data_IF_342436806608
#
_entry.id   IF_342436806608
#
_cell.length_a   1.000
_cell.length_b   1.000
_cell.length_c   1.000
_cell.angle_alpha   90.00
_cell.angle_beta   90.00
_cell.angle_gamma   90.00
#
_symmetry.space_group_name_H-M   'P 1'
#
loop_
_entity.id
_entity.type
_entity.pdbx_description
1 polymer ?
#
# COMPACT_ATOMS: atom_id res chain seq x y z
N UNK A 1 7.77 -34.37 -2.18
CA UNK A 1 8.62 -33.17 -1.68
C UNK A 1 9.14 -33.25 -0.20
N UNK A 2 9.99 -33.10 0.17
CA UNK A 2 10.67 -33.30 1.68
C UNK A 2 10.26 -31.95 2.56
N UNK A 3 10.06 -32.39 3.89
CA UNK A 3 9.61 -31.69 4.90
C UNK A 3 10.14 -30.15 4.76
N UNK A 4 11.57 -30.65 4.72
CA UNK A 4 12.89 -29.26 4.38
C UNK A 4 12.23 -28.54 3.76
N UNK A 5 12.23 -29.31 2.12
CA UNK A 5 12.68 -28.35 1.00
C UNK A 5 10.81 -27.35 1.21
N UNK A 6 9.64 -27.40 1.42
CA UNK A 6 8.88 -26.56 2.23
C UNK A 6 9.27 -25.61 2.92
N UNK A 7 10.04 -25.86 4.24
CA UNK A 7 10.19 -24.97 5.04
C UNK A 7 11.56 -23.67 4.30
N UNK A 8 12.50 -24.26 3.51
CA UNK A 8 13.41 -23.42 2.78
C UNK A 8 12.57 -22.98 1.66
N UNK A 9 11.20 -23.37 0.68
CA UNK A 9 10.77 -22.26 -0.05
C UNK A 9 9.80 -21.10 0.69
N UNK A 10 9.68 -21.66 2.06
CA UNK A 10 8.57 -20.46 3.17
C UNK A 10 9.81 -19.13 3.45
N UNK A 11 10.66 -19.62 3.82
CA UNK A 11 12.02 -18.86 4.23
C UNK A 11 11.95 -18.20 3.17
N UNK A 12 12.38 -18.42 1.93
CA UNK A 12 13.02 -17.97 0.83
C UNK A 12 11.73 -16.84 0.32
N UNK A 13 10.69 -17.59 0.73
CA UNK A 13 9.34 -16.28 0.17
C UNK A 13 9.38 -15.20 1.16
N UNK A 14 9.64 -15.29 2.21
CA UNK A 14 9.63 -14.29 3.75
C UNK A 14 11.13 -13.39 3.41
N UNK A 15 11.74 -13.88 3.10
CA UNK A 15 13.28 -12.90 2.59
C UNK A 15 12.93 -11.76 0.97
N UNK A 16 12.21 -12.70 0.57
CA UNK A 16 11.70 -11.91 -0.83
C UNK A 16 10.64 -10.57 0.09
N UNK A 17 9.42 -11.42 0.46
CA UNK A 17 8.77 -10.29 0.66
C UNK A 17 9.14 -9.18 1.92
N UNK A 18 9.97 -9.46 2.30
CA UNK A 18 10.83 -8.54 2.87
C UNK A 18 11.73 -7.41 2.73
N UNK A 19 12.51 -8.11 1.69
CA UNK A 19 13.11 -7.44 0.58
C UNK A 19 12.25 -6.32 -0.55
N UNK A 20 11.30 -7.01 -0.85
CA UNK A 20 10.50 -5.86 -1.56
C UNK A 20 9.85 -4.85 -0.89
N UNK A 21 9.26 -5.15 0.41
CA UNK A 21 8.95 -4.55 1.43
C UNK A 21 9.21 -3.36 1.42
N UNK A 22 10.78 -3.12 0.97
CA UNK A 22 11.99 -2.32 1.59
C UNK A 22 12.52 -1.32 0.31
N UNK A 23 12.10 -2.03 -0.60
CA UNK A 23 12.34 -1.18 -1.81
C UNK A 23 14.05 -1.38 -2.24
N UNK A 24 14.43 -2.34 -2.26
CA UNK A 24 15.76 -2.86 -1.98
C UNK A 24 16.08 -3.45 -3.35
N UNK A 25 16.77 -2.78 -4.39
CA UNK A 25 17.29 -3.89 -5.43
C UNK A 25 18.15 -4.74 -5.25
N UNK A 26 17.99 -5.79 -5.90
CA UNK A 26 19.04 -7.03 -5.24
C UNK A 26 20.94 -6.66 -5.43
N UNK A 27 21.21 -5.94 -5.95
CA UNK A 27 22.25 -4.83 -6.24
C UNK A 27 23.00 -3.89 -4.77
N UNK A 28 21.79 -3.13 -4.39
CA UNK A 28 21.40 -2.62 -3.07
C UNK A 28 21.91 -3.66 -1.83
N UNK A 29 21.27 -4.86 -1.85
CA UNK A 29 20.74 -5.73 -0.87
C UNK A 29 22.27 -6.32 -0.67
N UNK A 30 22.55 -6.82 -1.88
CA UNK A 30 24.16 -7.61 -2.11
C UNK A 30 25.15 -6.64 -1.16
N UNK A 31 25.31 -5.10 -2.08
CA UNK A 31 26.32 -4.13 -1.13
C UNK A 31 26.32 -3.84 0.71
N UNK A 32 24.65 -4.11 0.74
CA UNK A 32 24.52 -4.32 2.49
C UNK A 32 24.64 -5.22 2.87
N UNK A 33 25.08 -6.20 2.72
CA UNK A 33 25.40 -7.63 2.87
C UNK A 33 27.18 -7.83 2.98
N UNK A 34 27.29 -7.39 1.69
CA UNK A 34 28.89 -6.49 1.63
C UNK A 34 29.77 -6.01 2.59
N UNK A 35 30.29 -6.32 3.88
CA UNK A 35 30.50 -5.80 4.73
C UNK A 35 31.71 -5.70 4.72
N UNK A 36 32.96 -5.92 4.16
CA UNK A 36 34.27 -5.60 3.84
C UNK A 36 34.39 -5.13 2.37
N UNK A 37 33.05 -5.29 1.62
CA UNK A 37 33.52 -4.77 0.24
C UNK A 37 34.13 -5.49 -0.93
N UNK A 38 34.77 -6.40 -0.68
CA UNK A 38 35.65 -7.28 -1.33
C UNK A 38 34.93 -7.77 -3.20
N UNK A 39 32.87 -7.93 -2.58
CA UNK A 39 32.43 -8.41 -3.62
C UNK A 39 31.88 -9.55 -3.76
N UNK A 40 32.01 -10.40 -2.70
CA UNK A 40 31.36 -11.22 -2.37
C UNK A 40 30.99 -11.85 -0.84
N UNK A 41 29.84 -12.14 -0.38
CA UNK A 41 29.51 -12.13 0.68
C UNK A 41 29.66 -13.86 1.00
N UNK A 42 30.09 -13.73 2.63
CA UNK A 42 30.46 -14.96 2.95
C UNK A 42 29.50 -15.44 3.95
N UNK A 43 28.94 -16.79 4.43
CA UNK A 43 28.24 -16.97 4.95
C UNK A 43 28.33 -16.14 6.26
N UNK A 44 28.75 -15.76 6.99
CA UNK A 44 28.99 -14.68 8.28
C UNK A 44 28.51 -13.66 8.10
N UNK A 45 28.51 -12.58 6.91
CA UNK A 45 28.28 -11.39 6.57
C UNK A 45 26.71 -11.86 6.20
N UNK A 46 26.37 -13.07 5.40
CA UNK A 46 25.32 -12.98 4.92
C UNK A 46 23.90 -13.27 6.43
N UNK A 47 24.39 -13.92 7.45
CA UNK A 47 23.63 -14.08 8.51
C UNK A 47 23.91 -13.13 9.44
N UNK A 48 24.52 -12.21 9.76
CA UNK A 48 24.88 -10.98 10.25
C UNK A 48 23.89 -9.99 9.38
N UNK A 49 23.84 -9.96 8.04
CA UNK A 49 22.71 -9.12 7.32
C UNK A 49 21.42 -9.64 7.41
N UNK A 50 21.46 -10.63 7.98
CA UNK A 50 19.88 -11.40 7.71
C UNK A 50 19.39 -10.75 9.48
N UNK A 51 20.41 -10.70 10.19
CA UNK A 51 19.76 -10.51 11.83
C UNK A 51 19.37 -9.22 11.85
N UNK A 52 20.17 -8.09 10.87
CA UNK A 52 19.31 -6.54 10.89
C UNK A 52 18.75 -6.58 10.03
N UNK A 53 17.73 -7.62 9.56
CA UNK A 53 16.43 -7.29 9.11
C UNK A 53 15.71 -7.77 9.73
N UNK A 54 15.70 -7.74 11.09
CA UNK A 54 14.83 -7.96 12.14
C UNK A 54 13.83 -9.62 12.28
N UNK A 55 14.43 -10.39 11.86
CA UNK A 55 13.52 -11.75 11.54
C UNK A 55 14.10 -12.39 12.65
N UNK A 56 13.52 -12.06 13.52
CA UNK A 56 14.10 -12.74 14.88
C UNK A 56 13.48 -14.51 15.02
N UNK A 57 12.94 -14.73 14.22
CA UNK A 57 12.09 -16.16 13.73
C UNK A 57 12.85 -17.36 12.76
N UNK A 58 14.15 -16.51 12.24
CA UNK A 58 14.87 -18.11 11.73
C UNK A 58 15.96 -18.08 13.17
N UNK A 59 16.61 -19.44 12.91
CA UNK A 59 17.56 -20.20 13.31
C UNK A 59 18.51 -20.13 12.81
N UNK A 60 19.60 -20.53 13.27
CA UNK A 60 20.90 -20.81 12.36
C UNK A 60 21.38 -21.26 11.31
N UNK A 61 20.00 -22.28 11.24
CA UNK A 61 20.55 -23.47 10.67
C UNK A 61 19.57 -22.99 9.39
N UNK A 62 18.41 -21.92 9.66
CA UNK A 62 17.54 -21.95 8.66
C UNK A 62 18.57 -20.85 7.58
N UNK A 63 19.32 -19.87 8.09
CA UNK A 63 20.19 -18.69 7.80
C UNK A 63 20.72 -19.52 7.03
N UNK A 64 21.82 -20.85 7.35
CA UNK A 64 22.63 -21.46 6.75
C UNK A 64 22.09 -22.16 5.85
N UNK A 65 20.58 -22.81 5.66
CA UNK A 65 20.07 -23.46 4.00
C UNK A 65 19.84 -22.43 3.15
N UNK A 66 19.34 -21.29 3.48
CA UNK A 66 18.76 -20.07 2.87
C UNK A 66 20.48 -19.69 2.08
N UNK A 67 21.67 -19.28 2.48
CA UNK A 67 23.00 -18.93 2.19
C UNK A 67 23.53 -20.41 0.87
N UNK A 68 23.07 -21.80 1.22
CA UNK A 68 23.48 -22.29 0.35
C UNK A 68 22.47 -22.47 -0.66
N UNK A 69 21.34 -21.97 -0.42
CA UNK A 69 20.67 -21.78 -1.77
C UNK A 69 21.29 -20.98 -2.71
N UNK A 70 21.44 -19.96 -2.03
CA UNK A 70 22.18 -18.83 -3.01
C UNK A 70 23.80 -19.09 -3.55
N UNK A 71 24.71 -19.46 -2.65
CA UNK A 71 25.43 -20.49 -3.11
C UNK A 71 25.24 -21.23 -4.28
N UNK A 72 25.37 -21.25 -5.38
CA UNK A 72 25.16 -21.81 -6.54
C UNK A 72 26.40 -22.89 -6.91
N UNK A 73 27.67 -22.20 -6.67
CA UNK A 73 28.58 -22.83 -7.50
C UNK A 73 29.70 -23.44 -6.23
N UNK A 74 28.97 -23.15 -4.56
CA UNK A 74 29.31 -23.74 -4.12
C UNK A 74 30.87 -23.96 -3.13
N UNK A 75 31.13 -22.79 -3.32
CA UNK A 75 32.49 -22.06 -3.13
C UNK A 75 32.94 -21.82 -1.59
N UNK A 76 31.61 -21.66 -1.24
CA UNK A 76 31.43 -21.01 0.20
C UNK A 76 31.30 -19.31 0.52
N UNK A 77 31.17 -18.64 -0.71
CA UNK A 77 30.65 -17.47 -1.10
C UNK A 77 29.53 -17.16 -1.89
N UNK A 78 28.79 -15.95 -1.39
CA UNK A 78 27.75 -15.46 -2.94
C UNK A 78 28.30 -14.12 -3.66
N UNK A 79 28.50 -14.60 -5.15
CA UNK A 79 28.95 -13.46 -5.42
C UNK A 79 27.26 -12.57 -5.98
N UNK A 80 27.25 -11.04 -6.75
CA UNK A 80 26.61 -10.65 -7.30
C UNK A 80 25.29 -11.15 -7.93
N UNK A 81 26.05 -12.19 -8.97
CA UNK A 81 25.49 -12.62 -9.96
C UNK A 81 24.37 -14.17 -9.54
N UNK A 82 24.79 -14.36 -8.47
CA UNK A 82 24.64 -15.67 -7.83
C UNK A 82 22.97 -14.89 -6.90
N UNK A 83 23.82 -13.82 -6.24
CA UNK A 83 22.69 -13.26 -5.12
C UNK A 83 21.20 -12.88 -7.06
N UNK A 84 21.70 -12.21 -7.93
CA UNK A 84 20.79 -11.92 -8.67
C UNK A 84 19.49 -12.78 -9.36
N UNK A 85 20.44 -14.07 -9.58
CA UNK A 85 19.84 -14.94 -10.19
C UNK A 85 19.17 -15.31 -9.68
N UNK A 86 19.62 -15.83 -8.11
CA UNK A 86 18.38 -16.68 -7.23
C UNK A 86 17.53 -15.46 -6.35
N UNK A 87 17.53 -14.22 -6.78
CA UNK A 87 16.47 -13.13 -6.61
C UNK A 87 14.99 -13.29 -6.79
N UNK A 88 15.52 -13.36 -9.04
CA UNK A 88 15.03 -13.25 -9.59
C UNK A 88 13.84 -14.82 -9.88
N UNK A 89 14.97 -15.80 -9.44
CA UNK A 89 14.23 -17.00 -9.51
C UNK A 89 13.08 -17.21 -8.27
N UNK A 90 13.48 -16.70 -6.91
CA UNK A 90 12.55 -16.64 -5.96
C UNK A 90 11.18 -15.72 -6.51
N UNK A 91 11.21 -14.25 -7.04
CA UNK A 91 10.22 -13.33 -7.75
C UNK A 91 9.65 -14.53 -8.24
N UNK A 92 9.93 -15.14 -9.40
CA UNK A 92 9.91 -15.62 -10.59
C UNK A 92 8.37 -16.99 -9.46
N UNK A 93 8.77 -17.49 -8.49
CA UNK A 93 8.14 -18.42 -7.93
C UNK A 93 7.28 -17.26 -6.90
N UNK A 94 7.26 -16.87 -6.67
CA UNK A 94 6.47 -15.76 -5.53
C UNK A 94 5.31 -15.56 -6.76
N UNK A 95 6.02 -15.12 -7.60
CA UNK A 95 4.73 -14.09 -8.56
C UNK A 95 3.82 -15.17 -9.59
N UNK A 96 4.14 -16.59 -9.41
CA UNK A 96 3.38 -18.11 -9.62
C UNK A 96 2.23 -18.41 -8.95
N UNK A 97 2.63 -18.48 -7.43
CA UNK A 97 1.72 -18.57 -6.44
C UNK A 97 0.52 -18.24 -5.93
N UNK A 98 0.20 -16.74 -6.56
CA UNK A 98 -0.99 -16.40 -6.31
C UNK A 98 -1.50 -15.74 -7.92
N UNK A 99 -2.03 -16.32 -8.92
CA UNK A 99 -2.49 -16.35 -9.50
C UNK A 99 -3.60 -14.95 -9.76
N UNK A 100 -3.80 -14.26 -9.10
CA UNK A 100 -5.11 -13.25 -8.87
C UNK A 100 -6.24 -13.41 -10.64
N UNK A 101 -6.82 -14.33 -10.63
CA UNK A 101 -8.06 -13.71 -11.27
C UNK A 101 -8.46 -12.56 -11.97
N UNK A 102 -8.80 -11.83 -12.64
CA UNK A 102 -8.95 -10.76 -13.09
C UNK A 102 -10.47 -10.38 -12.74
N UNK A 103 -11.00 -10.01 -11.67
CA UNK A 103 -11.83 -9.06 -11.32
C UNK A 103 -12.39 -8.49 -12.16
N UNK A 104 -13.84 -8.70 -12.05
CA UNK A 104 -15.25 -7.89 -13.26
C UNK A 104 -14.98 -6.78 -12.71
N UNK A 105 -15.17 -5.22 -13.45
CA UNK A 105 -14.95 -3.75 -13.03
C UNK A 105 -16.70 -4.17 -12.04
N UNK A 106 -16.89 -3.08 -10.69
CA UNK A 106 -17.79 -2.65 -10.33
C UNK A 106 -18.76 -1.78 -10.88
N UNK A 107 -20.08 -1.91 -11.40
CA UNK A 107 -20.59 -0.83 -12.31
C UNK A 107 -21.26 0.34 -11.17
N UNK A 108 -20.50 1.57 -11.71
CA UNK A 108 -20.56 2.80 -11.17
C UNK A 108 -21.80 3.99 -11.92
N UNK A 109 -22.39 4.50 -10.95
CA UNK A 109 -23.07 6.08 -11.21
C UNK A 109 -22.58 7.12 -10.11
N UNK A 110 -23.72 7.94 -10.58
CA UNK A 110 -23.52 9.20 -10.31
C UNK A 110 -23.63 9.48 -8.83
N UNK A 111 -24.15 8.20 -7.65
CA UNK A 111 -24.48 7.94 -6.44
C UNK A 111 -23.12 7.02 -5.81
N UNK A 112 -22.78 6.47 -6.10
CA UNK A 112 -21.64 5.45 -6.24
C UNK A 112 -20.22 6.16 -5.44
N UNK A 113 -20.08 5.62 -4.42
CA UNK A 113 -19.09 5.80 -3.25
C UNK A 113 -18.02 5.31 -3.14
N UNK A 114 -16.85 5.61 -3.28
CA UNK A 114 -15.65 4.94 -3.48
C UNK A 114 -14.78 4.99 -2.41
N UNK A 115 -14.11 3.63 -2.47
CA UNK A 115 -12.83 3.76 -1.54
C UNK A 115 -11.41 4.59 -2.18
N UNK A 116 -11.04 5.36 -1.70
CA UNK A 116 -9.78 5.85 -2.00
C UNK A 116 -8.68 5.44 -1.60
N UNK A 117 -7.61 4.87 -2.75
CA UNK A 117 -6.24 4.00 -2.40
C UNK A 117 -5.22 5.02 -3.00
N UNK A 118 -4.20 5.43 -2.22
CA UNK A 118 -3.13 6.78 -2.62
C UNK A 118 -2.09 6.33 -1.56
N UNK A 119 -1.08 6.57 -2.24
CA UNK A 119 0.54 6.10 -1.42
C UNK A 119 1.51 6.82 -1.97
N UNK A 120 2.14 7.50 -1.53
CA UNK A 120 3.35 8.05 -1.93
C UNK A 120 4.29 7.02 -2.47
N UNK A 121 5.24 7.35 -3.43
CA UNK A 121 6.15 6.95 -4.36
C UNK A 121 6.52 5.29 -3.21
N UNK A 122 7.41 5.57 -2.52
CA UNK A 122 8.08 4.44 -1.28
C UNK A 122 7.37 3.87 -0.42
N UNK A 123 5.85 4.46 -0.69
CA UNK A 123 4.91 3.64 0.09
C UNK A 123 4.01 3.04 -0.52
N UNK A 124 3.91 2.55 -1.50
CA UNK A 124 3.46 1.83 -2.85
C UNK A 124 3.46 0.66 -2.40
N UNK A 125 4.50 0.02 -2.09
CA UNK A 125 4.46 -1.64 -2.05
C UNK A 125 3.67 -1.92 -0.44
N UNK A 126 3.93 -1.31 0.30
CA UNK A 126 3.48 -1.40 1.40
C UNK A 126 1.65 -0.86 0.84
N UNK A 127 1.35 0.08 0.62
CA UNK A 127 -0.24 -0.29 0.18
C UNK A 127 -0.36 -1.34 -0.76
N UNK A 128 0.28 -1.64 -1.63
CA UNK A 128 -0.18 -3.09 -2.21
C UNK A 128 0.03 -4.28 -1.35
N UNK A 129 0.73 -4.24 -0.73
CA UNK A 129 0.45 -5.73 0.24
C UNK A 129 -0.80 -5.39 1.13
N UNK A 130 -0.52 -4.47 2.04
CA UNK A 130 -2.12 -4.14 2.74
C UNK A 130 -3.04 -4.53 1.83
N UNK A 131 -3.32 -4.02 0.47
CA UNK A 131 -4.62 -4.37 -0.54
C UNK A 131 -4.82 -5.73 -0.52
N UNK A 132 -3.13 -6.43 -1.39
CA UNK A 132 -3.32 -8.02 -1.08
C UNK A 132 -3.60 -8.92 0.06
N UNK A 133 -3.15 -8.60 0.89
CA UNK A 133 -3.77 -9.06 2.87
C UNK A 133 -5.08 -9.30 2.62
N UNK A 134 -5.60 -8.45 1.96
CA UNK A 134 -7.26 -8.29 2.09
C UNK A 134 -7.83 -7.99 0.68
N UNK A 135 -7.32 -9.11 -0.04
CA UNK A 135 -8.16 -9.01 -1.68
C UNK A 135 -9.33 -8.73 -1.70
N UNK A 136 -10.27 -9.85 -1.03
CA UNK A 136 -11.45 -10.35 -1.33
C UNK A 136 -12.53 -8.66 -0.54
N UNK A 137 -11.58 -7.86 -0.26
CA UNK A 137 -12.97 -6.96 0.27
C UNK A 137 -12.53 -5.96 -0.71
N UNK A 138 -10.73 -5.13 -0.55
CA UNK A 138 -10.94 -4.21 -2.15
C UNK A 138 -11.42 -4.76 -3.14
N UNK A 139 -11.69 -6.13 -3.80
CA UNK A 139 -12.24 -6.81 -4.82
C UNK A 139 -13.76 -6.61 -5.10
N UNK A 140 -14.56 -6.21 -3.94
CA UNK A 140 -16.08 -6.10 -3.73
C UNK A 140 -16.09 -4.48 -3.65
N UNK A 141 -15.33 -3.77 -3.56
CA UNK A 141 -15.30 -2.07 -3.47
C UNK A 141 -15.16 -1.81 -4.58
N UNK A 142 -15.80 -0.41 -4.91
CA UNK A 142 -15.83 0.65 -6.32
C UNK A 142 -14.20 1.49 -5.33
N UNK A 143 -13.47 1.56 -6.42
CA UNK A 143 -11.94 1.79 -6.63
C UNK A 143 -11.97 3.46 -7.07
N UNK A 144 -10.88 4.39 -6.27
CA UNK A 144 -10.54 5.52 -6.96
C UNK A 144 -9.30 5.66 -6.83
N UNK A 145 -8.26 5.58 -7.12
CA UNK A 145 -6.93 5.77 -7.34
C UNK A 145 -6.21 6.38 -8.20
N UNK A 146 -4.77 6.90 -7.68
CA UNK A 146 -3.86 7.84 -8.74
C UNK A 146 -3.67 6.77 -9.76
N UNK A 147 -3.28 7.29 -10.88
CA UNK A 147 -3.06 6.20 -11.98
C UNK A 147 -1.86 5.24 -12.35
N UNK A 148 -0.65 5.81 -11.27
CA UNK A 148 0.17 4.46 -11.08
C UNK A 148 -0.10 3.31 -9.92
N UNK A 149 -0.84 3.66 -9.11
CA UNK A 149 -1.46 3.03 -8.31
C UNK A 149 -2.05 1.85 -8.45
N UNK A 150 -3.20 2.62 -9.15
CA UNK A 150 -4.56 1.62 -10.22
C UNK A 150 -3.66 0.89 -11.08
N UNK A 151 -2.72 0.97 -12.18
CA UNK A 151 -2.21 0.18 -12.80
C UNK A 151 -1.60 -1.37 -11.96
N UNK A 152 -1.01 -0.58 -10.76
CA UNK A 152 -0.16 -1.88 -9.94
C UNK A 152 -1.35 -3.07 -9.12
N UNK A 153 -2.16 -1.99 -8.97
CA UNK A 153 -3.87 -3.41 -8.70
C UNK A 153 -4.46 -3.84 -9.45
N UNK A 154 -4.29 -3.43 -10.28
CA UNK A 154 -5.01 -4.18 -11.82
C UNK A 154 -3.94 -5.23 -12.40
N UNK A 155 -2.44 -5.02 -12.23
CA UNK A 155 -1.86 -5.87 -12.95
C UNK A 155 -1.02 -6.92 -12.58
N UNK A 156 -1.13 -6.68 -10.94
CA UNK A 156 -0.74 -7.43 -9.59
C UNK A 156 -1.47 -8.43 -8.92
N UNK A 157 -2.76 -7.58 -8.64
CA UNK A 157 -3.61 -8.07 -7.92
C UNK A 157 -5.06 -8.52 -9.07
N UNK A 158 -5.06 -8.28 -9.96
CA UNK A 158 -6.33 -8.53 -10.53
C UNK A 158 -7.73 -7.48 -10.52
N UNK A 159 -7.45 -6.43 -9.41
CA UNK A 159 -8.17 -5.67 -8.55
C UNK A 159 -8.47 -4.66 -9.54
N UNK A 160 -9.70 -4.45 -10.48
CA UNK A 160 -10.44 -3.37 -11.19
C UNK A 160 -10.23 -2.14 -10.55
N UNK A 161 -9.80 -1.28 -11.00
CA UNK A 161 -10.31 0.51 -10.78
C UNK A 161 -11.13 1.26 -11.47
N UNK A 162 -11.94 1.59 -10.51
CA UNK A 162 -13.23 2.38 -11.39
C UNK A 162 -12.54 3.80 -12.09
N UNK A 163 -12.72 3.98 -11.02
CA UNK A 163 -11.63 5.95 -11.20
C UNK A 163 -10.58 5.87 -11.24
N UNK A 164 -9.36 6.41 -12.09
CA UNK A 164 -8.16 6.68 -12.19
C UNK A 164 -8.10 8.36 -12.08
N UNK A 165 -7.71 8.85 -11.22
CA UNK A 165 -7.26 10.57 -11.31
C UNK A 165 -5.75 10.62 -11.37
N UNK A 166 -5.40 11.52 -11.56
CA UNK A 166 -3.92 11.80 -11.66
C UNK A 166 -2.71 11.62 -10.20
N UNK A 167 -2.01 11.37 -10.70
CA UNK A 167 -0.93 12.08 -9.42
C UNK A 167 -1.41 13.11 -8.67
N UNK A 168 -0.42 13.09 -7.20
CA UNK A 168 -1.36 13.91 -6.29
C UNK A 168 -0.47 15.25 -6.73
N UNK A 169 0.76 15.65 -7.06
CA UNK A 169 1.09 16.46 -7.24
C UNK A 169 1.04 17.27 -8.80
N UNK A 170 0.14 16.32 -9.58
CA UNK A 170 -0.27 16.35 -10.81
C UNK A 170 -2.06 17.10 -10.70
N UNK A 171 -2.63 17.25 -9.19
CA UNK A 171 -4.07 17.77 -9.16
C UNK A 171 -4.95 16.53 -8.91
N UNK A 172 -4.06 15.06 -8.48
CA UNK A 172 -5.08 13.79 -7.77
C UNK A 172 -5.45 14.22 -6.58
N UNK A 173 -4.92 15.02 -5.49
CA UNK A 173 -5.49 15.17 -4.46
C UNK A 173 -6.46 15.65 -4.55
N UNK A 174 -6.50 17.22 -5.55
CA UNK A 174 -7.81 17.96 -5.82
C UNK A 174 -9.05 17.66 -6.20
N UNK A 175 -8.66 16.57 -7.20
CA UNK A 175 -9.80 15.75 -7.60
C UNK A 175 -10.40 14.81 -6.73
N UNK A 176 -9.95 13.89 -5.84
CA UNK A 176 -10.33 13.16 -4.26
C UNK A 176 -11.06 14.20 -3.77
N UNK A 177 -10.41 15.23 -3.34
CA UNK A 177 -10.98 16.13 -2.39
C UNK A 177 -12.43 17.19 -2.98
N UNK A 178 -12.20 17.10 -4.09
CA UNK A 178 -13.76 17.16 -4.91
C UNK A 178 -14.50 16.06 -4.88
N UNK A 179 -14.38 14.98 -4.78
CA UNK A 179 -15.02 13.88 -4.65
C UNK A 179 -15.64 13.49 -3.15
N UNK A 180 -14.96 14.15 -2.30
CA UNK A 180 -15.23 14.15 -0.84
C UNK A 180 -16.20 15.31 -0.99
N UNK A 181 -16.29 16.51 -1.23
CA UNK A 181 -17.15 17.85 -1.44
C UNK A 181 -18.85 17.31 -1.96
N UNK A 182 -18.57 16.65 -2.94
CA UNK A 182 -19.70 15.52 -3.58
C UNK A 182 -20.10 14.59 -3.27
N UNK A 183 -19.94 14.33 -1.69
CA UNK A 183 -20.37 12.93 -0.99
C UNK A 183 -19.87 11.67 -2.18
N UNK A 184 -19.09 11.79 -2.44
CA UNK A 184 -18.63 10.37 -3.31
C UNK A 184 -17.19 9.18 -3.00
N UNK A 185 -16.95 9.66 -1.64
CA UNK A 185 -15.96 9.13 -0.94
C UNK A 185 -16.50 8.84 0.49
N UNK A 186 -16.08 7.09 0.25
CA UNK A 186 -16.49 6.03 1.70
C UNK A 186 -15.51 6.46 2.71
N UNK A 187 -14.49 6.04 2.10
CA UNK A 187 -13.17 6.45 3.48
C UNK A 187 -11.74 6.46 1.96
N UNK A 188 -10.53 7.08 3.13
CA UNK A 188 -9.49 7.31 2.23
C UNK A 188 -8.14 6.30 2.53
N UNK A 189 -7.55 5.61 2.16
CA UNK A 189 -6.41 4.81 2.65
C UNK A 189 -5.35 5.33 1.83
N UNK A 190 -4.69 6.83 2.55
CA UNK A 190 -3.22 7.05 2.15
C UNK A 190 -1.92 7.15 2.66
N UNK A 191 -0.85 6.23 1.93
CA UNK A 191 -0.12 5.44 2.82
C UNK A 191 1.10 6.29 2.57
N UNK A 192 0.97 7.77 3.96
CA UNK A 192 1.82 8.90 3.69
C UNK A 192 3.50 8.09 3.72
N UNK A 193 4.48 8.81 3.40
CA UNK A 193 5.82 8.89 3.83
C UNK A 193 5.87 9.72 4.51
N UNK A 194 6.14 9.75 6.02
CA UNK A 194 6.24 10.92 6.52
C UNK A 194 8.24 11.40 7.13
N UNK A 195 8.61 10.76 6.25
CA UNK A 195 9.94 10.82 6.32
C UNK A 195 10.56 11.98 5.41
N UNK A 196 9.72 12.04 4.25
CA UNK A 196 9.86 12.54 3.01
C UNK A 196 9.50 13.76 2.89
N UNK A 197 9.93 15.26 2.14
CA UNK A 197 9.31 16.45 2.44
C UNK A 197 8.73 16.41 0.45
N UNK A 198 7.39 16.91 0.85
CA UNK A 198 6.99 16.44 -0.41
C UNK A 198 6.49 18.04 -1.05
N UNK A 199 6.47 17.81 -2.32
CA UNK A 199 6.56 19.35 -3.28
C UNK A 199 4.43 19.59 -2.89
N UNK A 200 3.90 18.82 -2.84
CA UNK A 200 2.60 19.29 -2.79
C UNK A 200 2.00 19.06 -1.17
N UNK A 201 2.89 18.75 -0.43
CA UNK A 201 2.23 18.70 1.39
C UNK A 201 1.06 20.08 1.44
N UNK A 202 1.02 21.04 1.01
CA UNK A 202 -0.19 22.10 0.90
C UNK A 202 -1.54 20.75 0.75
N UNK A 203 -1.30 20.40 -0.66
CA UNK A 203 -2.64 19.54 -1.12
C UNK A 203 -3.17 18.78 0.07
N UNK A 204 -2.03 17.63 0.25
CA UNK A 204 -1.98 16.69 1.26
C UNK A 204 -2.94 17.18 2.18
N UNK A 205 -2.50 18.41 3.10
CA UNK A 205 -3.24 18.72 4.07
C UNK A 205 -4.19 19.38 3.72
N UNK A 206 -4.75 19.90 2.90
CA UNK A 206 -6.15 20.12 2.16
C UNK A 206 -7.02 19.26 2.16
N UNK A 207 -6.59 17.96 1.46
CA UNK A 207 -7.24 16.58 1.44
C UNK A 207 -7.63 16.59 3.18
N UNK A 208 -6.80 16.18 3.72
CA UNK A 208 -7.33 15.56 5.05
C UNK A 208 -8.17 16.55 5.76
N UNK A 209 -7.64 17.70 5.65
CA UNK A 209 -8.90 18.79 6.33
C UNK A 209 -9.99 18.60 5.93
N UNK A 210 -10.70 17.93 4.68
CA UNK A 210 -11.92 17.85 3.58
C UNK A 210 -12.20 16.64 4.25
N UNK A 211 -11.60 15.74 4.66
CA UNK A 211 -11.95 13.99 5.56
C UNK A 211 -12.62 14.78 6.57
N UNK A 212 -11.40 15.96 7.55
CA UNK A 212 -12.33 16.12 8.94
C UNK A 212 -13.47 16.71 8.67
N UNK A 213 -13.50 17.80 7.76
CA UNK A 213 -14.69 18.52 7.93
C UNK A 213 -16.38 17.81 6.87
N UNK A 214 -15.96 16.40 6.19
CA UNK A 214 -17.14 15.47 5.86
C UNK A 214 -17.05 14.68 6.79
N UNK A 215 -16.16 14.65 7.60
CA UNK A 215 -16.52 13.39 8.53
C UNK A 215 -15.66 11.99 7.61
N UNK A 216 -15.51 12.40 6.28
CA UNK A 216 -14.09 10.90 6.18
C UNK A 216 -13.39 10.15 6.81
N UNK A 217 -13.63 8.66 7.14
CA UNK A 217 -12.42 8.28 7.73
C UNK A 217 -11.61 8.08 7.12
N UNK A 218 -10.15 8.20 7.52
CA UNK A 218 -8.79 8.13 6.54
C UNK A 218 -8.16 8.02 7.07
N UNK A 219 -6.87 7.04 6.81
CA UNK A 219 -5.91 5.97 7.57
C UNK A 219 -4.66 6.87 6.33
N UNK A 220 -3.86 7.03 7.26
CA UNK A 220 -2.44 7.56 7.04
C UNK A 220 -0.47 7.03 7.03
N UNK A 221 -1.40 5.25 7.90
CA UNK A 221 -0.47 4.22 7.83
C UNK A 221 -0.95 2.86 7.79
N UNK A 222 -0.43 1.87 8.06
CA UNK A 222 -0.66 0.59 7.90
C UNK A 222 -1.86 0.32 9.05
N UNK A 223 -0.98 0.71 10.04
CA UNK A 223 -1.76 0.68 11.37
C UNK A 223 -2.98 1.18 11.62
N UNK A 224 -3.45 2.24 11.20
CA UNK A 224 -4.22 2.85 11.03
C UNK A 224 -5.47 2.25 10.26
N UNK A 225 -5.06 1.75 9.28
CA UNK A 225 -5.39 1.34 7.95
C UNK A 225 -6.36 -0.13 8.34
N UNK A 226 -5.80 -1.27 8.97
CA UNK A 226 -6.17 -2.51 9.57
C UNK A 226 -7.29 -2.00 10.33
N UNK A 227 -7.27 -0.47 11.99
CA UNK A 227 -8.74 -0.42 12.43
C UNK A 227 -9.26 0.01 11.28
N UNK A 228 -8.90 0.81 10.60
CA UNK A 228 -10.76 1.46 9.52
C UNK A 228 -11.03 0.15 8.62
N UNK A 229 -10.23 -0.24 8.02
CA UNK A 229 -10.85 -1.94 7.47
C UNK A 229 -11.44 -2.37 8.07
N UNK A 230 -11.34 -3.06 9.50
CA UNK A 230 -12.04 -3.34 10.46
C UNK A 230 -13.89 -2.40 10.65
N UNK A 231 -13.40 -1.34 10.53
CA UNK A 231 -14.96 -0.37 10.62
C UNK A 231 -15.44 -0.74 9.53
N UNK A 232 -14.87 -0.74 8.13
CA UNK A 232 -15.68 -0.73 6.93
C UNK A 232 -16.24 -2.37 6.87
N UNK A 233 -15.55 -3.32 7.08
CA UNK A 233 -16.23 -4.28 6.95
C UNK A 233 -17.21 -4.83 7.84
N UNK A 234 -17.52 -3.84 9.18
CA UNK A 234 -17.95 -4.81 10.33
C UNK A 234 -19.41 -3.56 9.82
N UNK A 235 -19.22 -2.31 9.66
CA UNK A 235 -20.53 -1.41 9.68
C UNK A 235 -20.77 -0.85 7.97
N UNK A 236 -20.26 -1.11 7.13
CA UNK A 236 -20.21 -1.38 5.76
C UNK A 236 -19.65 0.38 4.82
N UNK A 237 -19.70 0.51 3.70
CA UNK A 237 -19.44 1.69 3.24
C UNK A 237 -19.76 3.10 3.68
N UNK A 238 -20.88 2.93 4.21
CA UNK A 238 -22.15 4.50 4.44
C UNK A 238 -22.03 4.40 5.78
N UNK A 239 -21.06 4.22 6.81
CA UNK A 239 -21.90 4.05 8.36
C UNK A 239 -22.30 5.88 8.44
N UNK A 240 -20.78 6.43 8.06
CA UNK A 240 -21.20 7.68 8.36
C UNK A 240 -22.05 8.76 7.52
N UNK A 241 -22.95 7.98 6.74
CA UNK A 241 -23.87 8.92 6.14
C UNK A 241 -25.46 9.31 7.37
N UNK A 242 -25.48 8.65 7.83
CA UNK A 242 -26.20 9.11 9.06
C UNK A 242 -26.13 10.54 9.39
N UNK A 243 -27.37 11.60 8.65
CA UNK A 243 -27.15 12.74 8.95
C UNK A 243 -26.91 12.82 10.53
N UNK A 244 -25.77 13.12 11.20
CA UNK A 244 -25.84 14.30 12.22
C UNK A 244 -26.24 15.68 11.77
N UNK A 245 -27.36 15.94 12.34
CA UNK A 245 -27.72 17.23 11.91
C UNK A 245 -27.26 18.48 12.91
N UNK A 246 -26.01 17.85 13.17
CA UNK A 246 -25.06 18.67 14.35
C UNK A 246 -23.95 18.59 13.73
N UNK A 247 -23.61 18.12 12.75
CA UNK A 247 -22.64 18.08 11.88
C UNK A 247 -22.04 19.53 11.07
N UNK A 248 -20.76 20.07 11.40
CA UNK A 248 -20.11 21.12 11.07
C UNK A 248 -20.55 21.82 9.66
N UNK A 249 -20.38 21.13 8.90
CA UNK A 249 -21.11 21.07 7.46
C UNK A 249 -22.50 21.69 7.17
N UNK A 250 -23.50 20.64 8.08
CA UNK A 250 -25.29 21.21 8.32
C UNK A 250 -25.19 22.53 9.11
N UNK A 251 -24.55 22.94 10.41
CA UNK A 251 -24.31 24.24 10.78
C UNK A 251 -23.82 25.27 9.45
N UNK A 252 -22.88 25.01 9.18
CA UNK A 252 -22.43 26.26 8.41
C UNK A 252 -23.24 26.18 6.92
N UNK A 253 -23.65 25.47 6.75
CA UNK A 253 -24.67 25.44 5.45
C UNK A 253 -25.85 26.16 5.77
N UNK A 254 -26.47 25.73 7.11
CA UNK A 254 -27.90 26.74 7.79
C UNK A 254 -27.31 28.19 7.85
N UNK A 255 -26.12 28.45 8.52
CA UNK A 255 -25.52 29.81 8.62
C UNK A 255 -25.80 30.98 7.23
N UNK A 256 -25.24 29.67 5.91
CA UNK A 256 -25.21 30.76 4.84
C UNK A 256 -26.48 30.99 4.02
N UNK A 257 -27.54 29.67 4.34
CA UNK A 257 -28.81 30.38 3.58
C UNK A 257 -29.80 31.34 4.69
N UNK A 258 -29.41 31.21 5.54
CA UNK A 258 -29.97 32.59 6.49
C UNK A 258 -29.32 33.69 6.05
N UNK A 259 -27.85 33.91 6.04
CA UNK A 259 -27.29 35.18 4.96
C UNK A 259 -28.01 35.67 3.54
N UNK A 260 -27.86 34.36 3.10
CA UNK A 260 -28.91 34.66 1.60
C UNK A 260 -29.93 35.10 1.89
N UNK A 261 -30.94 34.40 2.43
CA UNK A 261 -32.15 34.79 2.77
C UNK A 261 -32.79 36.30 2.83
N UNK A 262 -31.51 36.44 4.24
CA UNK A 262 -31.46 38.02 4.92
C UNK A 262 -31.05 38.96 3.67
N UNK A 263 -30.42 38.91 2.59
CA UNK A 263 -29.92 39.53 1.86
C UNK A 263 -31.40 39.60 0.64
N UNK A 264 -31.75 38.77 0.98
CA UNK A 264 -33.25 38.33 -0.43
C UNK A 264 -34.01 39.41 -0.03
N UNK A 265 -34.34 39.63 1.31
CA UNK A 265 -35.50 40.21 2.16
C UNK A 265 -35.20 41.85 2.11
N UNK A 266 -33.83 42.05 1.67
CA UNK A 266 -32.93 43.89 1.90
C UNK A 266 -33.28 44.37 0.26
N UNK A 267 -33.38 43.74 -0.92
CA UNK A 267 -34.12 44.32 -1.75
C UNK A 267 -35.47 44.66 -1.88
#
# INVERSE_FOLDING_TARGET
>A
MSNQNKELELSLLRLHDLLESRWLSPERVFSAADENGDGHITCDEFMLFLSTLGISAWSEQDSRLIFDHFDESGDGEIDLKEFEDKMLQISQVAKKKVTYHKVDPIPVDESTRFVSLVAHNEMKSVLLKFVEEQHDFFSQVPLVTTGSTGKSLEQRLGIPVERLVASGPLGGDQAIGGMISENRISAIFFFKDPLSSHAHAADIEALTRLCDVHQIPYATNRASAIGLLMALKELGLNWQIESDENSIVNKYKLGQSQVITALAQNK
#
